data_IF_229568343621
#
_entry.id   IF_229568343621
#
_cell.length_a   1.000
_cell.length_b   1.000
_cell.length_c   1.000
_cell.angle_alpha   90.00
_cell.angle_beta   90.00
_cell.angle_gamma   90.00
#
_symmetry.space_group_name_H-M   'P 1'
#
loop_
_entity.id
_entity.type
_entity.pdbx_description
1 polymer ?
#
# COMPACT_ATOMS: atom_id res chain seq x y z
N UNK A 1 35.67 -29.49 -54.39
CA UNK A 1 34.64 -30.02 -53.71
C UNK A 1 34.63 -28.79 -52.35
N UNK A 2 33.88 -27.89 -52.84
CA UNK A 2 33.90 -26.82 -51.63
C UNK A 2 32.47 -26.91 -52.29
N UNK A 3 31.29 -26.98 -50.99
CA UNK A 3 29.95 -26.61 -51.55
C UNK A 3 29.75 -25.47 -49.79
N UNK A 4 29.98 -24.79 -50.83
CA UNK A 4 28.98 -23.43 -49.98
C UNK A 4 27.95 -22.73 -49.72
N UNK A 5 27.41 -23.41 -48.50
CA UNK A 5 25.99 -23.49 -47.84
C UNK A 5 25.67 -21.55 -47.61
N UNK A 6 25.19 -21.08 -48.86
CA UNK A 6 24.38 -19.54 -48.67
C UNK A 6 24.01 -19.68 -47.05
N UNK A 7 23.89 -18.75 -46.54
CA UNK A 7 22.73 -18.62 -45.02
C UNK A 7 21.68 -17.41 -45.69
N UNK A 8 20.60 -17.76 -45.55
CA UNK A 8 19.23 -16.73 -45.95
C UNK A 8 19.80 -15.48 -44.61
N UNK A 9 19.46 -14.41 -45.10
CA UNK A 9 19.13 -13.23 -44.26
C UNK A 9 18.03 -13.32 -43.01
N UNK A 10 18.05 -13.21 -42.26
CA UNK A 10 17.26 -12.90 -40.85
C UNK A 10 15.76 -12.06 -41.03
N UNK A 11 14.49 -12.44 -41.94
CA UNK A 11 13.36 -12.12 -42.01
C UNK A 11 13.12 -11.67 -40.73
N UNK A 12 13.40 -10.42 -40.45
CA UNK A 12 13.00 -8.54 -39.47
C UNK A 12 11.15 -8.68 -39.35
N UNK A 13 10.96 -9.80 -37.93
CA UNK A 13 9.36 -9.37 -38.06
C UNK A 13 8.86 -7.93 -37.55
N UNK A 14 8.29 -7.52 -37.93
CA UNK A 14 7.66 -6.05 -37.14
C UNK A 14 7.28 -6.29 -36.07
N UNK A 15 8.11 -5.91 -34.91
CA UNK A 15 7.27 -5.76 -33.53
C UNK A 15 6.22 -4.78 -33.47
N UNK A 16 4.85 -5.18 -33.89
CA UNK A 16 3.79 -4.79 -33.28
C UNK A 16 3.73 -4.44 -31.86
N UNK A 17 4.14 -2.92 -31.76
CA UNK A 17 3.54 -2.58 -30.47
C UNK A 17 2.11 -2.47 -30.04
N UNK A 18 1.65 -3.51 -29.37
CA UNK A 18 0.63 -3.92 -28.50
C UNK A 18 0.27 -2.67 -27.95
N UNK A 19 -0.25 -1.65 -28.53
CA UNK A 19 -0.84 -0.51 -27.95
C UNK A 19 -2.05 -0.98 -26.91
N UNK A 20 -1.61 -0.88 -25.41
CA UNK A 20 -2.67 -1.58 -24.68
C UNK A 20 -3.46 -0.79 -24.68
N UNK A 21 -4.81 -1.68 -24.38
CA UNK A 21 -6.14 -0.73 -24.29
C UNK A 21 -6.47 0.56 -23.41
N UNK A 22 -6.30 2.05 -23.94
CA UNK A 22 -7.16 2.44 -22.73
C UNK A 22 -8.35 2.51 -22.37
N UNK A 23 -8.65 1.83 -21.28
CA UNK A 23 -9.29 1.18 -20.83
C UNK A 23 -10.70 2.46 -19.52
N UNK A 24 -11.62 2.52 -19.24
CA UNK A 24 -12.45 3.23 -18.56
C UNK A 24 -12.10 3.14 -16.95
N UNK A 25 -12.69 3.77 -16.43
CA UNK A 25 -12.97 4.02 -14.67
C UNK A 25 -12.68 2.42 -14.00
N UNK A 26 -11.58 1.93 -14.02
CA UNK A 26 -12.26 0.56 -13.07
C UNK A 26 -11.94 0.89 -11.74
N UNK A 27 -12.91 -0.12 -10.90
CA UNK A 27 -13.26 -0.20 -9.75
C UNK A 27 -11.74 -0.20 -9.07
N UNK A 28 -12.09 0.67 -7.82
CA UNK A 28 -11.23 0.46 -7.16
C UNK A 28 -10.52 -0.80 -5.90
N UNK A 29 -9.12 -1.19 -6.57
CA UNK A 29 -8.57 -2.67 -5.73
C UNK A 29 -8.25 -2.61 -4.26
N UNK A 30 -9.51 -2.96 -3.67
CA UNK A 30 -9.83 -2.95 -2.48
C UNK A 30 -8.42 -3.74 -1.51
N UNK A 31 -8.08 -3.42 -0.78
CA UNK A 31 -7.04 -4.16 0.45
C UNK A 31 -7.50 -4.33 1.55
N UNK A 32 -8.08 -5.54 2.07
CA UNK A 32 -8.97 -5.82 2.87
C UNK A 32 -7.74 -5.79 4.36
N UNK A 33 -8.67 -6.23 5.26
CA UNK A 33 -8.06 -6.00 6.44
C UNK A 33 -6.91 -7.20 6.52
N UNK A 34 -5.57 -6.82 7.00
CA UNK A 34 -4.66 -8.20 7.27
C UNK A 34 -4.00 -8.10 5.73
N UNK A 35 -4.53 -7.39 4.24
CA UNK A 35 -3.67 -7.89 3.09
C UNK A 35 -2.54 -7.03 2.83
N UNK A 36 -2.14 -6.90 1.47
CA UNK A 36 -1.04 -6.14 0.91
C UNK A 36 -1.20 -6.35 -0.61
N UNK A 37 -1.32 -5.32 -1.17
CA UNK A 37 -1.37 -5.51 -2.80
C UNK A 37 -0.76 -4.17 -3.35
N UNK A 38 0.19 -5.07 -4.68
CA UNK A 38 0.95 -3.93 -5.31
C UNK A 38 -0.38 -3.34 -6.78
N UNK A 39 -0.23 -2.37 -7.22
CA UNK A 39 -0.94 -1.89 -7.86
C UNK A 39 0.01 -1.26 -9.49
N UNK A 40 -0.83 -1.24 -10.78
CA UNK A 40 0.33 -1.14 -11.54
C UNK A 40 -0.74 -0.08 -12.73
N UNK A 41 0.00 0.97 -13.36
CA UNK A 41 -0.78 1.36 -14.31
C UNK A 41 -2.09 1.81 -14.08
N UNK A 42 -3.31 1.33 -14.66
CA UNK A 42 -4.73 2.03 -14.51
C UNK A 42 -4.93 1.78 -12.86
N UNK A 43 -4.32 0.97 -11.58
CA UNK A 43 -4.84 0.68 -10.77
C UNK A 43 -5.52 1.61 -9.73
N UNK A 44 -6.30 1.54 -8.94
CA UNK A 44 -5.86 2.25 -7.81
C UNK A 44 -6.27 1.50 -6.47
N UNK A 45 -5.49 1.23 -5.81
CA UNK A 45 -5.41 1.22 -4.27
C UNK A 45 -6.46 1.44 -2.99
N UNK A 46 -7.24 0.40 -2.61
CA UNK A 46 -8.08 1.49 -1.56
C UNK A 46 -7.90 1.08 -0.41
N UNK A 47 -7.89 1.07 0.36
CA UNK A 47 -8.64 0.75 2.02
C UNK A 47 -8.92 1.89 2.87
N UNK A 48 -10.24 1.06 3.85
CA UNK A 48 -10.65 1.87 4.75
C UNK A 48 -10.73 1.50 6.22
N UNK A 49 -9.74 2.62 6.62
CA UNK A 49 -9.34 2.05 7.85
C UNK A 49 -10.08 3.27 9.18
N UNK A 50 -9.81 1.75 10.30
CA UNK A 50 -10.49 2.31 11.78
C UNK A 50 -8.95 2.69 12.53
N UNK A 51 -8.81 1.66 13.64
CA UNK A 51 -7.79 1.55 14.21
C UNK A 51 -6.77 0.89 14.09
N UNK A 52 -6.80 -0.13 12.93
CA UNK A 52 -5.83 -0.44 11.77
C UNK A 52 -5.51 0.81 11.70
N UNK A 53 -4.46 0.45 10.83
CA UNK A 53 -3.20 1.50 9.96
C UNK A 53 -2.86 0.91 8.62
N UNK A 54 -3.23 1.76 7.39
CA UNK A 54 -2.73 1.64 6.32
C UNK A 54 -1.20 2.23 6.32
N UNK A 55 -0.33 1.40 5.60
CA UNK A 55 0.89 1.89 5.10
C UNK A 55 0.79 1.35 3.23
N UNK A 56 1.40 2.92 2.66
CA UNK A 56 1.28 2.85 1.01
C UNK A 56 3.10 2.89 0.80
N UNK A 57 3.03 2.16 0.14
CA UNK A 57 4.80 2.56 -0.84
C UNK A 57 4.55 3.02 -1.67
N UNK A 58 4.89 4.74 -2.40
CA UNK A 58 4.95 5.09 -3.90
C UNK A 58 6.27 5.31 -4.24
N UNK A 59 6.56 4.72 -5.17
CA UNK A 59 7.37 4.83 -6.14
C UNK A 59 7.70 5.13 -7.89
N UNK A 60 7.31 6.40 -7.88
CA UNK A 60 6.87 7.16 -9.59
C UNK A 60 8.04 6.62 -10.05
N UNK A 61 9.38 6.56 -9.89
CA UNK A 61 10.71 6.64 -10.93
C UNK A 61 10.42 5.04 -11.32
N UNK A 62 9.70 3.92 -10.89
CA UNK A 62 9.25 2.61 -11.16
C UNK A 62 8.84 2.68 -11.36
N UNK A 63 7.45 3.16 -11.30
CA UNK A 63 5.87 3.02 -11.78
C UNK A 63 5.33 1.81 -10.54
N UNK A 64 5.85 2.01 -9.39
CA UNK A 64 5.80 0.54 -8.64
C UNK A 64 4.95 1.57 -7.56
N UNK A 65 3.85 0.84 -7.15
CA UNK A 65 3.10 1.11 -5.91
C UNK A 65 2.54 -0.07 -5.29
N UNK A 66 2.16 0.25 -4.02
CA UNK A 66 2.08 -1.03 -2.96
C UNK A 66 0.94 -0.22 -1.48
N UNK A 67 0.44 -1.15 -1.05
CA UNK A 67 -0.78 -0.48 0.37
C UNK A 67 -0.59 -1.80 1.04
N UNK A 68 -0.67 -2.02 2.53
CA UNK A 68 -1.12 -2.95 3.37
C UNK A 68 -2.19 -2.07 4.24
N UNK A 69 -2.99 -3.46 4.83
CA UNK A 69 -3.78 -2.80 5.78
C UNK A 69 -3.68 -3.48 6.89
N UNK A 70 -3.02 -3.06 8.10
CA UNK A 70 -2.28 -3.81 9.13
C UNK A 70 -3.42 -3.33 10.16
N UNK A 71 -3.31 -4.67 11.08
CA UNK A 71 -4.40 -4.82 12.52
C UNK A 71 -3.60 -5.09 13.65
N UNK A 72 -2.76 -5.11 13.64
CA UNK A 72 -1.93 -5.61 15.00
C UNK A 72 -0.25 -4.35 14.98
N UNK A 73 0.22 -4.52 15.86
CA UNK A 73 1.25 -3.70 15.70
C UNK A 73 2.69 -4.45 15.66
N UNK A 74 2.58 -6.00 16.12
CA UNK A 74 4.32 -6.63 16.43
C UNK A 74 3.81 -8.51 16.40
N UNK A 75 4.26 -8.74 15.27
CA UNK A 75 3.85 -10.19 15.33
C UNK A 75 4.97 -10.93 16.58
N UNK A 76 4.57 -12.20 17.27
CA UNK A 76 5.14 -12.84 18.28
C UNK A 76 5.71 -13.75 17.82
N UNK A 77 6.12 -14.13 16.00
CA UNK A 77 6.83 -15.00 15.72
C UNK A 77 7.96 -14.25 14.70
N UNK A 78 9.24 -14.99 14.56
CA UNK A 78 10.06 -14.08 13.81
C UNK A 78 9.52 -13.97 12.38
N UNK A 79 9.56 -13.13 11.70
CA UNK A 79 10.11 -12.45 11.30
C UNK A 79 10.39 -12.49 9.62
N UNK A 80 10.37 -13.62 8.97
CA UNK A 80 10.44 -13.91 7.53
C UNK A 80 8.60 -13.87 6.54
N UNK A 81 7.69 -14.28 7.41
CA UNK A 81 6.64 -14.52 6.80
C UNK A 81 5.93 -13.23 5.96
N UNK A 82 5.51 -13.14 4.95
CA UNK A 82 5.06 -12.34 3.54
C UNK A 82 3.34 -12.02 4.44
N UNK A 83 3.24 -11.28 4.82
CA UNK A 83 2.36 -10.73 5.28
C UNK A 83 1.63 -9.05 5.75
N UNK A 84 0.42 -8.87 5.99
CA UNK A 84 0.62 -7.51 6.57
C UNK A 84 -0.95 -7.39 7.63
N UNK A 85 -0.73 -8.63 8.35
CA UNK A 85 -1.61 -8.37 9.68
C UNK A 85 -1.16 -7.66 10.68
N UNK A 86 0.33 -7.82 11.01
CA UNK A 86 0.90 -7.18 11.39
C UNK A 86 1.78 -6.05 10.88
N UNK A 87 2.33 -5.09 10.98
CA UNK A 87 2.95 -3.79 11.02
C UNK A 87 4.42 -4.19 10.90
N UNK A 88 4.86 -5.20 12.13
CA UNK A 88 6.23 -5.64 12.00
C UNK A 88 6.52 -6.75 10.51
N UNK A 89 5.52 -6.83 9.95
CA UNK A 89 5.33 -7.99 8.59
C UNK A 89 5.17 -7.26 7.66
N UNK A 90 4.36 -6.44 7.70
CA UNK A 90 4.05 -5.66 6.72
C UNK A 90 4.93 -4.48 6.04
N UNK A 91 5.94 -4.13 6.39
CA UNK A 91 7.15 -3.27 6.06
C UNK A 91 7.74 -4.07 5.28
N UNK A 92 8.33 -5.07 5.45
CA UNK A 92 9.60 -5.65 4.60
C UNK A 92 8.66 -6.94 4.01
N UNK A 93 7.83 -6.74 3.48
CA UNK A 93 6.92 -7.66 2.66
C UNK A 93 6.24 -6.51 1.55
N UNK A 94 6.07 -4.97 2.10
CA UNK A 94 5.58 -3.79 0.94
C UNK A 94 6.89 -3.79 0.36
N UNK A 95 7.90 -3.68 0.89
CA UNK A 95 9.26 -3.86 0.31
C UNK A 95 9.62 -4.60 -0.95
N UNK A 96 9.53 -6.12 -0.15
CA UNK A 96 9.81 -7.29 -1.16
C UNK A 96 8.93 -7.47 -2.30
N UNK A 97 7.92 -6.65 -1.94
CA UNK A 97 6.53 -6.88 -2.98
C UNK A 97 6.73 -5.83 -4.39
N UNK A 98 7.10 -4.63 -4.18
CA UNK A 98 7.82 -3.68 -5.05
C UNK A 98 9.21 -4.17 -5.13
N UNK A 99 10.02 -4.69 -5.37
CA UNK A 99 11.00 -5.13 -5.24
C UNK A 99 12.18 -4.19 -4.66
N UNK A 100 12.11 -3.08 -3.57
CA UNK A 100 13.20 -2.23 -3.88
C UNK A 100 14.16 -3.07 -2.24
N UNK A 101 15.50 -2.44 -2.62
CA UNK A 101 16.74 -2.93 -2.29
C UNK A 101 16.45 -1.55 -0.93
N UNK A 102 18.01 -1.52 -0.42
CA UNK A 102 18.34 -0.96 0.73
C UNK A 102 18.43 0.64 -0.18
N UNK A 103 19.23 0.64 -1.10
CA UNK A 103 19.82 2.05 -2.21
C UNK A 103 18.60 3.03 -2.73
N UNK A 104 17.33 1.62 -2.66
CA UNK A 104 16.36 2.71 -2.94
C UNK A 104 15.04 3.50 -2.86
N UNK A 105 15.53 3.29 -1.07
CA UNK A 105 14.26 3.92 -0.08
C UNK A 105 14.45 4.75 -0.14
N UNK A 106 15.50 5.30 -0.42
CA UNK A 106 15.48 7.47 -0.63
C UNK A 106 14.32 7.86 -1.67
N UNK A 107 13.82 7.07 -2.32
CA UNK A 107 13.32 7.71 -4.24
C UNK A 107 11.98 6.58 -2.77
N UNK A 108 11.55 6.51 -2.48
CA UNK A 108 10.42 5.83 -1.97
C UNK A 108 9.08 6.97 -1.39
N UNK A 109 8.27 7.46 -2.05
CA UNK A 109 7.77 8.29 -0.91
C UNK A 109 6.70 7.17 -0.26
N UNK A 110 6.37 7.56 1.23
CA UNK A 110 5.80 6.28 2.37
C UNK A 110 4.62 7.16 2.98
N UNK A 111 3.36 6.71 2.88
CA UNK A 111 1.82 7.12 3.41
C UNK A 111 1.44 6.43 4.70
N UNK A 112 1.31 7.08 5.53
CA UNK A 112 0.41 6.43 6.59
C UNK A 112 -0.96 7.04 7.22
N UNK A 113 -1.34 6.39 7.13
CA UNK A 113 -3.25 6.12 7.59
C UNK A 113 -3.68 5.82 8.52
N UNK A 114 -5.01 5.77 9.27
CA UNK A 114 -5.99 5.24 9.75
C UNK A 114 -5.60 5.29 11.10
N UNK A 115 -5.40 4.47 12.28
CA UNK A 115 -5.02 4.48 14.01
C UNK A 115 -5.82 5.68 14.94
N UNK A 116 -7.20 5.47 13.88
CA UNK A 116 -7.95 6.28 15.28
C UNK A 116 -9.01 5.62 16.24
N UNK A 117 -9.41 6.30 17.31
CA UNK A 117 -10.17 5.70 18.18
C UNK A 117 -11.16 6.29 18.81
N UNK A 118 -12.45 5.49 17.83
CA UNK A 118 -13.38 5.44 18.10
C UNK A 118 -13.71 5.00 19.50
N UNK A 119 -15.03 5.87 19.79
CA UNK A 119 -15.37 6.39 20.98
C UNK A 119 -16.34 4.94 21.94
N UNK A 120 -16.37 4.00 21.51
CA UNK A 120 -17.44 2.76 21.46
C UNK A 120 -16.31 1.83 22.87
N UNK A 121 -16.33 2.13 24.15
CA UNK A 121 -16.53 1.56 25.18
C UNK A 121 -15.39 0.68 25.70
N UNK A 122 -14.56 -0.07 25.20
CA UNK A 122 -13.31 -0.77 25.81
C UNK A 122 -12.12 -0.29 25.75
N UNK A 123 -11.35 0.33 26.68
CA UNK A 123 -9.56 0.35 26.78
C UNK A 123 -8.76 0.03 26.68
N UNK A 124 -8.82 -1.31 25.52
CA UNK A 124 -7.78 -2.34 24.95
C UNK A 124 -8.08 -1.45 23.54
N UNK A 125 -9.23 -1.51 23.10
CA UNK A 125 -9.54 -0.88 21.64
C UNK A 125 -8.65 1.00 21.55
N UNK A 126 -8.79 1.73 22.73
CA UNK A 126 -8.04 2.92 22.90
C UNK A 126 -7.16 2.98 22.24
N UNK A 127 -6.13 1.93 23.08
CA UNK A 127 -4.29 1.86 22.69
C UNK A 127 -4.24 1.42 21.00
N UNK A 128 -4.72 0.72 20.59
CA UNK A 128 -4.08 -0.09 19.21
C UNK A 128 -4.10 0.46 18.32
N UNK A 129 -4.83 1.67 18.28
CA UNK A 129 -4.84 2.61 17.05
C UNK A 129 -3.47 3.72 16.98
N UNK A 130 -2.78 3.19 18.10
CA UNK A 130 -1.55 4.24 19.17
C UNK A 130 -0.70 3.54 18.56
N UNK A 131 -0.58 2.25 19.27
CA UNK A 131 0.11 1.54 18.73
C UNK A 131 0.86 0.64 17.83
N UNK A 132 -0.04 0.78 16.70
CA UNK A 132 -0.11 0.27 15.37
C UNK A 132 0.56 1.29 14.74
N UNK A 133 0.32 2.48 14.77
CA UNK A 133 0.68 3.67 14.63
C UNK A 133 2.53 4.17 14.75
N UNK A 134 2.71 3.56 16.03
CA UNK A 134 3.53 3.80 16.50
C UNK A 134 5.33 2.34 16.04
N UNK A 135 3.98 1.18 15.75
CA UNK A 135 4.68 0.38 15.48
C UNK A 135 5.38 0.70 13.84
N UNK A 136 4.50 1.06 13.12
CA UNK A 136 4.63 1.50 11.62
C UNK A 136 5.71 2.70 11.32
N UNK A 137 5.35 3.57 12.75
CA UNK A 137 7.32 4.48 12.72
C UNK A 137 8.28 3.92 13.21
N UNK A 138 8.24 2.81 13.59
CA UNK A 138 9.28 2.45 14.32
C UNK A 138 10.11 1.29 13.34
N UNK A 139 9.09 0.44 12.84
CA UNK A 139 9.37 -0.56 11.15
C UNK A 139 9.47 0.18 10.51
N UNK A 140 9.37 1.26 9.87
CA UNK A 140 9.55 1.99 8.67
C UNK A 140 11.10 2.49 9.11
N UNK A 141 11.32 3.18 9.60
CA UNK A 141 12.98 3.90 10.20
C UNK A 141 13.72 2.74 10.08
N UNK A 142 13.10 1.61 10.55
CA UNK A 142 14.20 0.49 11.16
C UNK A 142 14.86 -0.11 9.76
N UNK A 143 13.61 -0.15 8.39
CA UNK A 143 13.91 -0.57 7.06
C UNK A 143 14.31 0.82 6.34
N UNK A 144 14.34 2.04 6.65
CA UNK A 144 15.51 3.04 6.30
C UNK A 144 14.66 3.81 5.52
N UNK A 145 13.06 3.92 5.72
CA UNK A 145 11.93 4.71 5.25
C UNK A 145 11.90 6.07 5.79
N UNK A 146 11.29 7.20 5.32
CA UNK A 146 11.22 8.36 6.18
C UNK A 146 9.67 8.50 5.55
N UNK A 147 8.62 9.01 6.43
CA UNK A 147 7.51 9.14 6.54
C UNK A 147 7.19 10.53 5.70
N UNK A 148 6.42 10.37 4.23
CA UNK A 148 6.35 11.55 3.67
C UNK A 148 4.99 12.19 4.23
N UNK A 149 4.35 11.37 3.86
CA UNK A 149 2.68 11.84 4.19
C UNK A 149 2.33 10.86 5.47
N UNK A 150 1.56 11.87 6.88
CA UNK A 150 0.84 10.55 8.08
C UNK A 150 -0.45 11.57 8.24
N UNK A 151 -1.70 10.57 8.46
CA UNK A 151 -2.80 11.00 8.72
C UNK A 151 -3.31 9.98 9.96
N UNK A 152 -2.94 9.74 10.92
CA UNK A 152 -3.71 9.25 11.80
C UNK A 152 -3.60 9.36 13.23
N UNK A 153 -4.45 8.69 14.14
CA UNK A 153 -5.32 8.95 15.38
C UNK A 153 -7.01 9.94 14.78
N UNK A 154 -7.36 10.34 16.26
CA UNK A 154 -8.14 11.06 15.85
C UNK A 154 -9.77 10.43 16.20
N UNK A 155 -10.75 10.10 15.86
CA UNK A 155 -12.32 9.84 15.93
C UNK A 155 -13.12 9.32 15.39
N UNK A 156 -12.98 9.70 13.95
CA UNK A 156 -13.31 9.35 12.30
C UNK A 156 -12.41 8.06 11.70
N UNK A 157 -12.90 7.13 11.20
CA UNK A 157 -12.34 5.94 10.08
C UNK A 157 -11.66 7.16 9.15
N UNK A 158 -10.55 6.40 8.13
CA UNK A 158 -10.82 6.83 6.67
C UNK A 158 -10.42 6.26 5.62
N UNK A 159 -11.17 7.13 4.52
CA UNK A 159 -10.19 5.60 3.31
C UNK A 159 -9.03 6.83 2.64
N UNK A 160 -8.27 5.80 2.22
CA UNK A 160 -6.80 5.57 1.80
C UNK A 160 -7.13 5.22 0.27
N UNK A 161 -6.72 6.19 -0.47
CA UNK A 161 -5.97 6.13 -2.01
C UNK A 161 -5.06 6.14 -2.43
N UNK A 162 -4.29 5.25 -3.52
CA UNK A 162 -3.61 5.48 -4.33
C UNK A 162 -3.81 5.26 -5.72
N UNK A 163 -3.56 6.21 -6.55
CA UNK A 163 -3.49 6.00 -7.83
C UNK A 163 -2.36 5.45 -8.10
N UNK A 164 -1.98 4.48 -9.17
CA UNK A 164 -1.56 3.86 -10.02
C UNK A 164 -0.97 4.20 -11.15
N UNK A 165 -1.81 4.92 -11.43
CA UNK A 165 -1.45 6.06 -12.73
C UNK A 165 -0.63 7.25 -13.36
N UNK A 166 -1.24 7.75 -11.62
CA UNK A 166 -0.08 9.02 -11.35
C UNK A 166 0.41 9.58 -10.51
N UNK A 167 0.25 7.97 -9.65
CA UNK A 167 1.59 8.13 -8.47
C UNK A 167 0.62 8.85 -7.40
N UNK A 168 -0.31 9.36 -7.25
CA UNK A 168 -0.87 10.74 -6.56
C UNK A 168 -1.37 9.29 -5.70
N UNK A 169 -2.31 10.15 -4.10
CA UNK A 169 -2.54 9.58 -3.04
C UNK A 169 -3.58 10.34 -2.15
N UNK A 170 -4.92 10.04 -1.75
CA UNK A 170 -5.85 10.78 -1.27
C UNK A 170 -5.85 10.27 0.00
N UNK A 171 -6.45 10.46 1.61
CA UNK A 171 -6.80 10.35 2.80
C UNK A 171 -8.28 11.61 2.90
N UNK A 172 -9.03 10.27 2.88
CA UNK A 172 -10.47 11.66 3.14
C UNK A 172 -11.16 11.04 4.88
N UNK A 173 -11.63 11.80 5.37
CA UNK A 173 -12.24 11.36 6.65
C UNK A 173 -13.17 10.53 6.56
N UNK A 174 -13.97 9.69 7.50
CA UNK A 174 -15.42 9.73 6.79
C UNK A 174 -16.32 10.08 8.30
N UNK A 175 -17.18 11.30 7.52
CA UNK A 175 -17.99 11.71 8.28
C UNK A 175 -19.01 10.75 9.12
N UNK A 176 -18.66 10.51 10.20
CA UNK A 176 -19.99 9.87 11.16
C UNK A 176 -21.17 11.04 11.13
N UNK A 177 -21.98 11.06 10.22
CA UNK A 177 -23.01 11.18 10.40
C UNK A 177 -24.01 10.71 11.63
N UNK A 178 -23.59 11.44 12.84
CA UNK A 178 -24.55 11.05 14.13
C UNK A 178 -25.69 11.71 13.55
N UNK A 179 -26.82 10.70 13.00
CA UNK A 179 -28.30 10.55 13.24
C UNK A 179 -27.99 10.56 14.96
N UNK A 180 -28.76 11.58 15.25
CA UNK A 180 -28.85 11.61 17.10
C UNK A 180 -30.44 11.03 16.87
N UNK A 181 -30.74 9.80 17.42
CA UNK A 181 -31.42 9.53 17.63
C UNK A 181 -31.81 9.48 19.36
N UNK A 182 -32.59 10.53 19.48
CA UNK A 182 -33.11 10.93 20.94
C UNK A 182 -33.96 9.76 20.97
N UNK A 183 -33.71 8.73 22.37
CA UNK A 183 -34.15 7.84 22.68
C UNK A 183 -34.62 8.62 23.91
N UNK A 184 -36.33 9.28 24.02
CA UNK A 184 -37.39 9.79 25.03
C UNK A 184 -37.63 9.18 26.32
#
# INVERSE_FOLDING_TARGET
MQVLFDIPPALSVPRTAHAAPADGPRAPLQVAMGELKAGARTDQLCALLGSCVGIGLIWKKRGRYALAHCLLPECAQLADNFGARYVSQAVPSLLRLIGANEEDRGEIEVIIAGGATMLNGCSSRLKIGQLNTEAARKHLRKFGLNVTYCRVGGKCGRTMTIDCATGTFAVHEIATSYAGTTYA
#
